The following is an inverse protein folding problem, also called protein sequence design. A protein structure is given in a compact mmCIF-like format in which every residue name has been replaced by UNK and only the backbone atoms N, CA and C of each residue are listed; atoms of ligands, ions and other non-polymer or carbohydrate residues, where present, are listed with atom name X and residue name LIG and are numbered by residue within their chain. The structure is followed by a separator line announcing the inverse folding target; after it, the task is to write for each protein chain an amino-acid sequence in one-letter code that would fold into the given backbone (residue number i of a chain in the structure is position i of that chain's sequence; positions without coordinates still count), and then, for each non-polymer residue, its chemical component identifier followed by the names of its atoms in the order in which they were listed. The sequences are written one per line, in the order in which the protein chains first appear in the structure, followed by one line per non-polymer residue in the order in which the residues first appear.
data_IF_996382258829
#
_entry.id   IF_996382258829
#
_cell.length_a   1.000
_cell.length_b   1.000
_cell.length_c   1.000
_cell.angle_alpha   90.00
_cell.angle_beta   90.00
_cell.angle_gamma   90.00
#
_symmetry.space_group_name_H-M   'P 1'
#
loop_
_entity.id
_entity.type
_entity.pdbx_description
1 polymer ?
#
# COMPACT_ATOMS: atom_id res chain seq x y z
N UNK A 1 6.25 11.26 16.08
CA UNK A 1 5.03 12.42 15.91
C UNK A 1 5.05 13.54 14.92
N UNK A 2 3.96 14.13 14.39
CA UNK A 2 3.39 14.33 13.20
C UNK A 2 1.83 14.37 13.37
N UNK A 3 1.37 14.77 11.88
CA UNK A 3 0.21 14.70 11.52
C UNK A 3 -0.02 14.12 9.84
N UNK A 4 -0.95 13.13 9.83
CA UNK A 4 -1.08 12.41 8.56
C UNK A 4 -2.56 12.38 7.77
N UNK A 5 -2.23 12.80 7.34
CA UNK A 5 -3.34 13.20 6.37
C UNK A 5 -3.87 11.83 5.12
N UNK A 6 -5.20 11.47 4.94
CA UNK A 6 -5.56 10.80 3.92
C UNK A 6 -7.21 10.40 3.79
N UNK A 7 -7.49 9.71 2.61
CA UNK A 7 -8.93 9.10 2.81
C UNK A 7 -8.54 7.71 4.05
N UNK A 8 -9.99 8.22 4.27
CA UNK A 8 -9.97 6.77 5.39
C UNK A 8 -10.06 5.34 4.74
N UNK A 9 -9.72 4.11 5.05
CA UNK A 9 -10.31 3.19 4.42
C UNK A 9 -10.26 1.92 5.73
N UNK A 10 -10.45 0.94 5.64
CA UNK A 10 -10.40 -0.25 6.10
C UNK A 10 -10.24 -1.35 5.73
N UNK A 11 -9.63 -2.43 6.24
CA UNK A 11 -9.01 -3.92 6.11
C UNK A 11 -9.55 -5.19 7.14
N UNK A 12 -10.36 -5.78 6.84
CA UNK A 12 -10.88 -6.81 7.52
C UNK A 12 -10.10 -8.18 7.69
N UNK A 13 -8.96 -8.12 7.19
CA UNK A 13 -8.15 -9.56 6.81
C UNK A 13 -7.47 -9.81 8.20
N UNK A 14 -7.55 -10.64 8.51
CA UNK A 14 -7.08 -11.68 10.94
C UNK A 14 -5.76 -11.53 10.14
N UNK A 15 -5.05 -11.63 9.11
CA UNK A 15 -3.44 -11.82 8.95
C UNK A 15 -3.30 -10.67 7.77
N UNK A 16 -1.75 -10.60 7.43
CA UNK A 16 -1.17 -9.83 6.33
C UNK A 16 -1.24 -8.34 6.14
N UNK A 17 -1.18 -7.77 7.59
CA UNK A 17 -0.96 -6.41 7.61
C UNK A 17 0.18 -5.84 6.72
N UNK A 18 1.39 -6.34 6.69
CA UNK A 18 2.75 -6.16 6.42
C UNK A 18 2.14 -6.34 4.92
N UNK A 19 1.58 -7.09 3.72
CA UNK A 19 1.09 -7.04 2.53
C UNK A 19 0.14 -5.53 2.33
N UNK A 20 -1.34 -5.86 3.55
CA UNK A 20 -1.77 -4.57 3.46
C UNK A 20 -1.54 -2.96 3.17
N UNK A 21 0.28 -2.92 4.44
CA UNK A 21 0.56 -1.79 4.42
C UNK A 21 1.13 -1.30 3.25
N UNK A 22 1.62 -2.29 2.45
CA UNK A 22 2.99 -1.88 1.55
C UNK A 22 2.43 -2.35 -0.11
N UNK A 23 0.99 -2.73 0.02
CA UNK A 23 0.64 -2.94 -1.22
C UNK A 23 -0.28 -1.28 -1.87
N UNK A 24 0.69 -0.74 -3.40
CA UNK A 24 0.51 0.33 -4.15
C UNK A 24 -1.19 0.90 -3.61
N UNK A 25 -2.40 -0.26 -3.72
CA UNK A 25 -3.55 0.00 -4.11
C UNK A 25 -4.09 0.72 -3.03
N UNK A 26 -2.97 1.36 -1.59
CA UNK A 26 -3.48 2.49 -0.41
C UNK A 26 -2.94 3.43 -0.44
N UNK A 27 -2.17 3.44 -1.37
CA UNK A 27 -1.24 4.58 -1.63
C UNK A 27 -1.90 5.95 -1.18
N UNK A 28 -1.26 6.67 -0.07
CA UNK A 28 -1.79 8.13 0.44
C UNK A 28 -2.86 7.71 1.37
N UNK A 29 -3.60 6.90 1.54
CA UNK A 29 -5.03 6.22 2.40
C UNK A 29 -4.38 6.03 4.02
N UNK A 30 -5.54 6.25 4.76
CA UNK A 30 -5.32 6.12 6.26
C UNK A 30 -5.79 4.40 6.64
N UNK A 31 -5.14 3.70 7.20
CA UNK A 31 -5.54 2.49 7.15
C UNK A 31 -6.24 2.32 8.29
N UNK A 32 -7.30 1.25 8.78
CA UNK A 32 -7.66 0.99 9.91
C UNK A 32 -7.93 -0.70 9.69
N UNK A 33 -7.63 -1.27 10.72
CA UNK A 33 -7.09 -2.41 10.71
C UNK A 33 -8.42 -3.21 11.50
N UNK A 34 -9.37 -3.81 11.48
CA UNK A 34 -10.48 -4.36 12.44
C UNK A 34 -9.55 -5.90 13.14
N UNK A 35 -8.67 -6.15 12.76
CA UNK A 35 -7.67 -7.05 13.70
C UNK A 35 -7.55 -6.81 14.89
N UNK A 36 -7.76 -7.81 16.43
CA UNK A 36 -7.79 -7.07 17.09
C UNK A 36 -6.15 -6.93 17.82
N UNK A 37 -5.12 -7.52 17.18
CA UNK A 37 -3.60 -7.28 17.27
C UNK A 37 -2.92 -6.97 16.09
N UNK A 38 -2.08 -6.06 16.02
CA UNK A 38 -1.00 -5.68 15.21
C UNK A 38 0.25 -5.54 15.78
N UNK A 39 1.29 -6.24 14.88
CA UNK A 39 2.14 -6.33 15.25
C UNK A 39 2.82 -7.80 15.66
N UNK A 40 1.79 -8.71 16.32
CA UNK A 40 2.00 -9.76 17.11
C UNK A 40 2.77 -10.76 16.50
N UNK A 41 3.12 -10.24 15.33
CA UNK A 41 4.10 -11.68 14.27
C UNK A 41 5.04 -11.06 13.52
N UNK A 42 5.27 -9.79 13.72
CA UNK A 42 6.35 -8.53 13.21
C UNK A 42 6.51 -8.68 11.68
N UNK A 43 7.60 -8.21 11.35
CA UNK A 43 7.55 -8.10 9.74
C UNK A 43 8.81 -9.09 8.91
N UNK A 44 8.42 -9.64 7.79
CA UNK A 44 9.56 -9.88 6.85
C UNK A 44 9.46 -9.29 5.34
N UNK A 45 10.58 -8.74 5.18
CA UNK A 45 11.58 -8.33 3.60
C UNK A 45 10.14 -9.06 2.37
N UNK A 46 9.79 -10.51 3.06
CA UNK A 46 9.48 -11.57 1.88
C UNK A 46 8.04 -11.13 1.55
N UNK A 47 7.25 -10.77 2.43
CA UNK A 47 6.08 -10.93 2.88
C UNK A 47 5.56 -8.99 1.96
N UNK A 48 6.36 -8.66 1.48
CA UNK A 48 6.13 -6.61 1.06
C UNK A 48 5.96 -6.90 0.01
N UNK A 49 4.73 -6.42 -0.43
CA UNK A 49 3.79 -6.18 -2.04
C UNK A 49 4.42 -4.98 -2.83
N UNK A 50 5.49 -4.08 -2.32
CA UNK A 50 6.61 -2.89 -2.91
C UNK A 50 7.30 -2.61 -1.98
N UNK A 51 8.51 -1.99 -2.43
CA UNK A 51 9.62 -1.91 -2.19
C UNK A 51 9.19 -0.77 -0.38
N UNK A 52 8.10 -0.27 -0.34
CA UNK A 52 7.98 0.95 0.51
C UNK A 52 6.55 0.92 1.43
N UNK A 53 6.92 1.12 2.05
CA UNK A 53 4.75 1.14 2.67
C UNK A 53 4.33 2.67 1.80
N UNK A 54 2.85 1.72 1.62
CA UNK A 54 1.93 3.04 0.47
C UNK A 54 1.19 3.21 1.48
N UNK A 55 0.54 3.00 2.68
CA UNK A 55 -0.79 3.79 3.77
C UNK A 55 0.38 5.10 4.39
N UNK A 56 -0.65 6.36 4.33
CA UNK A 56 -0.14 7.02 4.57
C UNK A 56 0.07 7.15 6.73
N UNK A 57 -0.85 6.33 7.34
CA UNK A 57 -0.91 6.10 8.38
C UNK A 57 -1.96 5.05 8.98
N UNK A 58 -1.78 4.70 10.22
CA UNK A 58 -2.35 3.20 10.75
C UNK A 58 -2.82 3.31 12.18
N UNK A 59 -4.50 2.95 12.09
CA UNK A 59 -5.17 2.82 13.00
C UNK A 59 -5.38 1.39 13.21
N UNK A 60 -5.53 1.22 14.66
CA UNK A 60 -5.70 -0.14 15.01
C UNK A 60 -6.15 0.15 16.64
N UNK A 61 -6.48 -1.46 16.85
CA UNK A 61 -7.02 -1.92 18.42
C UNK A 61 -6.15 -1.81 19.23
N UNK A 62 -5.19 -3.02 19.21
CA UNK A 62 -4.13 -2.87 19.78
C UNK A 62 -2.75 -3.10 19.04
N UNK A 63 -1.18 -2.43 19.52
CA UNK A 63 -0.32 -2.89 18.44
C UNK A 63 0.61 -3.33 19.51
N UNK A 64 0.85 -4.47 19.09
CA UNK A 64 2.28 -5.42 19.82
C UNK A 64 3.30 -4.88 19.05
N UNK A 65 4.35 -4.37 20.36
CA UNK A 65 5.82 -4.31 20.47
C UNK A 65 6.25 -5.49 20.20
N UNK A 66 5.79 -6.24 20.48
CA UNK A 66 6.53 -7.64 20.70
C UNK A 66 6.06 -8.75 19.87
N UNK A 67 6.87 -9.53 19.11
CA UNK A 67 6.54 -10.75 18.02
C UNK A 67 6.83 -11.38 18.09
N UNK A 68 6.08 -12.53 17.79
CA UNK A 68 6.55 -14.16 18.00
C UNK A 68 7.57 -14.90 16.90
N UNK A 69 7.46 -14.45 15.87
CA UNK A 69 7.63 -15.35 14.52
C UNK A 69 9.43 -14.91 14.72
N UNK A 70 10.07 -16.57 14.73
CA UNK A 70 11.13 -15.81 14.60
C UNK A 70 12.21 -15.68 13.09
N UNK A 71 12.91 -15.09 13.16
CA UNK A 71 13.61 -13.71 12.12
C UNK A 71 12.94 -12.87 11.52
N UNK A 72 11.42 -12.25 12.21
CA UNK A 72 10.91 -11.25 12.09
C UNK A 72 11.39 -9.93 12.71
N UNK A 73 11.18 -8.50 12.52
CA UNK A 73 11.74 -7.55 12.75
C UNK A 73 10.45 -6.70 13.13
N UNK A 74 10.71 -5.74 14.20
CA UNK A 74 9.66 -5.19 14.91
C UNK A 74 8.75 -4.39 13.90
N UNK A 75 7.55 -4.31 13.82
CA UNK A 75 6.42 -3.58 13.36
C UNK A 75 7.05 -1.67 13.70
N UNK A 76 6.71 -1.63 14.84
CA UNK A 76 7.35 -0.33 15.68
C UNK A 76 8.18 0.13 14.68
N UNK A 77 9.34 -0.33 14.56
CA UNK A 77 10.77 0.47 14.21
C UNK A 77 10.45 0.33 12.78
N UNK A 78 9.93 -0.71 12.14
CA UNK A 78 9.42 -0.63 10.68
C UNK A 78 8.54 0.46 10.11
N UNK A 79 7.19 0.95 10.76
CA UNK A 79 6.43 1.94 10.59
C UNK A 79 7.59 3.39 10.95
N UNK A 80 8.45 3.43 12.15
CA UNK A 80 9.34 4.70 12.63
C UNK A 80 10.18 4.96 11.57
N UNK A 81 11.21 3.92 10.75
CA UNK A 81 11.91 3.81 9.62
C UNK A 81 11.23 4.59 8.19
N UNK A 82 10.29 4.18 8.34
CA UNK A 82 9.41 4.70 6.89
C UNK A 82 8.00 6.25 7.51
N UNK A 83 8.67 6.42 8.54
CA UNK A 83 7.60 7.83 9.17
C UNK A 83 6.48 7.54 9.21
N UNK A 84 5.64 6.15 8.97
CA UNK A 84 4.47 6.25 9.27
C UNK A 84 3.83 6.51 10.63
N UNK A 85 2.56 6.92 11.02
CA UNK A 85 1.83 7.50 12.17
C UNK A 85 1.32 6.24 12.39
N UNK A 86 1.21 5.59 13.58
CA UNK A 86 0.47 4.94 13.95
C UNK A 86 -0.56 5.05 15.71
N UNK A 87 -1.89 5.14 15.63
CA UNK A 87 -2.85 5.34 16.29
C UNK A 87 -3.19 3.66 16.94
N UNK A 88 -3.34 3.85 18.11
CA UNK A 88 -3.75 2.63 18.58
C UNK A 88 -4.73 3.03 20.40
N UNK A 89 -5.67 1.63 20.77
CA UNK A 89 -6.86 1.63 21.40
C UNK A 89 -7.94 2.43 20.95
N UNK A 90 -8.19 2.39 19.68
CA UNK A 90 -9.07 3.25 19.31
C UNK A 90 -10.45 1.86 18.78
N UNK A 91 -11.44 1.87 19.15
CA UNK A 91 -12.60 1.35 18.47
C UNK A 91 -13.08 0.72 17.23
N UNK A 92 -11.96 0.53 16.56
CA UNK A 92 -11.70 0.18 15.37
C UNK A 92 -13.59 -0.05 14.36
N UNK A 93 -14.15 -1.20 15.30
CA UNK A 93 -15.35 -1.65 14.97
C UNK A 93 -16.28 -0.34 14.58
N UNK A 94 -16.31 0.75 15.67
CA UNK A 94 -17.03 2.07 15.27
C UNK A 94 -16.65 3.20 14.26
N UNK A 95 -15.33 2.92 13.86
CA UNK A 95 -15.13 3.46 13.03
C UNK A 95 -15.18 2.66 11.31
N UNK A 96 -14.93 1.78 11.54
CA UNK A 96 -15.74 0.43 10.34
C UNK A 96 -17.16 0.77 10.10
N UNK A 97 -17.86 0.75 11.06
CA UNK A 97 -19.38 0.79 10.65
C UNK A 97 -19.45 2.38 9.93
N UNK A 98 -18.93 3.23 10.72
CA UNK A 98 -19.53 4.91 10.39
C UNK A 98 -18.88 5.05 9.25
N UNK A 99 -17.50 4.37 8.16
CA UNK A 99 -16.98 4.50 7.37
C UNK A 99 -18.03 3.55 6.03
N UNK A 100 -18.90 2.98 6.26
CA UNK A 100 -19.88 2.05 5.54
C UNK A 100 -20.85 2.99 5.06
N UNK A 101 -21.55 3.58 6.80
CA UNK A 101 -22.57 4.58 6.27
C UNK A 101 -22.59 5.73 5.68
N UNK A 102 -20.83 5.77 5.85
CA UNK A 102 -21.21 7.80 5.30
C UNK A 102 -20.10 7.51 3.95
N UNK A 103 -19.54 6.68 3.70
CA UNK A 103 -18.49 6.34 2.75
C UNK A 103 -17.50 6.54 2.54
N UNK A 104 -16.68 6.96 1.70
CA UNK A 104 -14.89 6.97 1.73
C UNK A 104 -14.78 9.06 2.24
N UNK A 105 -13.95 9.26 3.03
CA UNK A 105 -13.70 10.84 3.65
C UNK A 105 -12.47 11.15 4.02
N UNK A 106 -11.92 12.15 3.77
CA UNK A 106 -10.51 12.37 4.59
C UNK A 106 -10.84 12.72 5.79
N UNK A 107 -9.44 11.72 5.80
CA UNK A 107 -9.45 11.78 7.88
C UNK A 107 -7.76 12.32 8.30
N UNK A 108 -7.51 12.69 9.41
CA UNK A 108 -6.10 13.42 9.56
C UNK A 108 -5.91 12.35 11.30
N UNK A 109 -4.59 11.98 11.47
CA UNK A 109 -4.24 11.82 12.62
C UNK A 109 -3.55 12.31 13.07
N UNK A 110 -3.37 13.30 14.00
CA UNK A 110 -2.47 14.07 14.69
C UNK A 110 -2.38 13.97 16.08
N UNK A 111 -0.90 14.18 16.65
CA UNK A 111 -0.22 14.41 17.37
C UNK A 111 -0.13 15.86 18.22
N UNK A 112 -0.25 16.63 16.98
CA UNK A 112 -0.05 18.04 17.17
C UNK A 112 -1.39 18.77 17.18
N UNK A 113 -2.26 18.52 16.64
CA UNK A 113 -2.87 19.34 16.52
C UNK A 113 -4.36 19.43 17.14
N UNK A 114 -4.63 20.61 18.63
CA UNK A 114 -5.56 20.17 19.60
C UNK A 114 -6.95 21.21 19.32
N UNK A 115 -7.13 21.68 18.17
CA UNK A 115 -8.67 22.20 18.20
C UNK A 115 -9.15 21.57 17.09
N UNK A 116 -10.29 21.57 16.98
CA UNK A 116 -11.10 20.66 16.40
C UNK A 116 -11.51 21.79 14.95
N UNK A 117 -11.70 23.10 15.39
CA UNK A 117 -11.88 23.72 14.13
C UNK A 117 -10.46 24.09 13.17
N UNK A 118 -9.56 23.88 13.88
CA UNK A 118 -8.55 23.67 12.98
C UNK A 118 -8.28 22.57 12.20
N UNK A 119 -8.69 21.27 12.92
CA UNK A 119 -8.92 19.87 12.37
C UNK A 119 -10.01 19.87 10.53
N UNK A 120 -10.73 20.53 11.41
CA UNK A 120 -12.20 20.87 10.07
C UNK A 120 -11.09 21.69 9.25
N UNK A 121 -10.92 22.41 9.62
CA UNK A 121 -10.34 23.58 8.30
C UNK A 121 -9.58 22.55 7.09
N UNK A 122 -8.50 22.58 7.57
CA UNK A 122 -7.22 21.41 7.20
C UNK A 122 -7.87 20.54 6.61
N UNK A 123 -8.85 19.53 6.87
CA UNK A 123 -9.46 18.72 5.96
C UNK A 123 -10.96 19.17 4.87
N UNK A 124 -11.00 20.21 5.30
CA UNK A 124 -11.82 20.61 4.00
C UNK A 124 -10.77 21.48 2.81
N UNK A 125 -9.55 21.24 3.01
CA UNK A 125 -8.49 22.30 1.92
C UNK A 125 -7.79 20.65 1.19
N UNK A 126 -7.88 19.96 2.38
CA UNK A 126 -6.84 18.19 2.00
C UNK A 126 -7.71 18.14 0.47
N UNK A 127 -7.18 17.64 -0.15
CA UNK A 127 -7.47 17.19 -1.60
C UNK A 127 -8.22 15.98 -1.75
N UNK A 128 -9.19 15.70 -2.17
CA UNK A 128 -10.02 14.71 -2.21
C UNK A 128 -9.53 13.05 -2.91
N UNK A 129 -9.07 11.88 -2.80
CA UNK A 129 -8.84 10.48 -3.70
C UNK A 129 -9.39 10.78 -4.81
N UNK A 130 -10.60 11.20 -5.47
CA UNK A 130 -11.40 11.29 -6.01
C UNK A 130 -10.55 11.91 -7.32
N UNK A 131 -10.55 11.20 -8.54
CA UNK A 131 -9.91 12.78 -9.58
C UNK A 131 -8.27 13.04 -9.51
N UNK A 132 -7.56 12.07 -8.52
CA UNK A 132 -5.90 12.31 -8.63
C UNK A 132 -5.26 11.23 -9.41
N UNK A 133 -4.51 11.75 -10.09
CA UNK A 133 -3.21 10.92 -10.59
C UNK A 133 -1.82 10.54 -9.41
N UNK A 134 -2.44 8.94 -9.63
CA UNK A 134 -1.36 8.40 -8.24
C UNK A 134 -0.84 7.00 -9.04
N UNK A 135 -0.99 6.93 -10.37
CA UNK A 135 -0.18 5.79 -10.61
C UNK A 135 1.36 6.36 -11.03
N UNK A 136 1.95 7.32 -11.06
CA UNK A 136 2.64 8.12 -10.85
C UNK A 136 3.85 8.13 -9.99
N UNK A 137 2.92 7.90 -8.36
CA UNK A 137 3.22 7.88 -7.25
C UNK A 137 3.87 6.71 -6.91
N UNK A 138 3.55 5.50 -7.70
CA UNK A 138 3.38 4.24 -7.04
C UNK A 138 4.38 3.46 -8.34
N UNK A 139 4.15 3.64 -9.69
CA UNK A 139 4.97 2.89 -11.05
C UNK A 139 6.04 2.93 -10.88
N UNK A 140 7.13 2.04 -10.88
CA UNK A 140 8.66 1.82 -11.13
C UNK A 140 9.18 3.12 -11.89
N UNK A 141 10.26 3.61 -11.78
CA UNK A 141 10.77 4.67 -12.12
C UNK A 141 11.55 3.80 -13.18
N UNK A 142 12.21 2.88 -13.76
CA UNK A 142 12.64 2.47 -14.36
C UNK A 142 12.25 0.74 -14.96
N UNK A 143 12.27 0.72 -16.57
CA UNK A 143 11.65 -0.69 -17.38
C UNK A 143 12.92 -1.85 -16.96
N UNK A 144 12.40 -2.92 -16.10
CA UNK A 144 13.39 -4.45 -15.31
C UNK A 144 12.62 -5.32 -16.18
N UNK A 145 13.59 -6.12 -15.84
CA UNK A 145 13.04 -7.92 -16.67
C UNK A 145 13.12 -8.63 -15.38
N UNK A 146 12.18 -9.77 -15.24
CA UNK A 146 11.88 -10.71 -14.25
C UNK A 146 11.63 -11.95 -14.89
N UNK A 147 12.27 -12.84 -14.32
CA UNK A 147 11.55 -14.22 -14.71
C UNK A 147 12.68 -15.18 -15.87
N UNK A 148 12.57 -16.18 -16.32
CA UNK A 148 13.37 -17.06 -17.12
C UNK A 148 13.88 -16.39 -18.49
N UNK A 149 14.62 -15.92 -18.60
CA UNK A 149 14.83 -15.53 -20.17
C UNK A 149 14.22 -16.36 -21.69
N UNK A 150 14.25 -17.89 -21.31
CA UNK A 150 14.35 -18.88 -22.05
C UNK A 150 13.09 -19.63 -21.92
N UNK A 151 11.79 -18.51 -21.37
CA UNK A 151 10.38 -18.96 -21.50
C UNK A 151 9.82 -18.76 -22.85
N UNK A 152 8.33 -18.93 -22.94
CA UNK A 152 8.25 -19.60 -24.16
C UNK A 152 7.67 -18.06 -24.83
N UNK A 153 7.00 -17.77 -23.41
CA UNK A 153 6.24 -16.25 -24.38
C UNK A 153 6.71 -15.04 -22.78
N UNK A 154 6.65 -14.04 -23.27
CA UNK A 154 6.75 -12.86 -22.98
C UNK A 154 5.82 -11.81 -22.75
N UNK A 155 5.55 -11.28 -21.46
CA UNK A 155 4.42 -10.55 -20.94
C UNK A 155 5.44 -8.88 -20.74
N UNK A 156 5.10 -7.43 -21.72
CA UNK A 156 4.90 -7.01 -20.83
C UNK A 156 3.97 -6.32 -19.72
N UNK A 157 4.58 -5.66 -18.85
CA UNK A 157 3.95 -4.90 -17.74
C UNK A 157 3.67 -4.02 -17.51
N UNK A 158 2.36 -3.17 -18.07
CA UNK A 158 2.53 -1.54 -17.20
C UNK A 158 2.53 -1.55 -15.90
N UNK A 159 3.02 -0.84 -15.26
CA UNK A 159 2.88 -0.82 -14.10
C UNK A 159 2.47 0.69 -13.86
N UNK A 160 0.91 0.27 -12.47
CA UNK A 160 0.46 1.44 -12.31
C UNK A 160 -0.28 1.44 -10.47
N UNK A 161 1.51 0.70 -10.56
CA UNK A 161 1.34 0.41 -8.79
C UNK A 161 1.10 -1.53 -8.14
N UNK A 162 1.62 -2.06 -9.52
CA UNK A 162 1.53 -3.59 -9.21
C UNK A 162 2.46 -4.11 -7.49
N UNK A 163 1.28 -5.64 -7.71
CA UNK A 163 2.02 -6.09 -6.11
C UNK A 163 2.89 -6.89 -7.07
N UNK A 164 3.81 -7.06 -6.10
CA UNK A 164 4.70 -8.48 -6.13
C UNK A 164 3.88 -10.08 -6.39
N UNK A 165 3.02 -9.94 -5.52
CA UNK A 165 2.75 -11.48 -5.61
C UNK A 165 1.98 -11.24 -7.12
N UNK A 166 1.26 -10.65 -7.94
CA UNK A 166 1.07 -10.47 -9.12
C UNK A 166 2.09 -11.10 -10.35
N UNK A 167 3.45 -10.08 -10.00
CA UNK A 167 4.58 -10.57 -10.94
C UNK A 167 4.89 -11.97 -10.66
N UNK A 168 5.21 -12.86 -9.22
CA UNK A 168 5.53 -13.62 -8.63
C UNK A 168 4.46 -14.63 -9.12
N UNK A 169 3.32 -14.64 -9.41
CA UNK A 169 2.13 -15.46 -10.20
C UNK A 169 2.54 -15.53 -11.97
N UNK A 170 3.07 -14.50 -12.17
CA UNK A 170 3.40 -14.84 -13.47
C UNK A 170 4.66 -15.27 -13.84
N UNK A 171 5.40 -15.30 -12.94
CA UNK A 171 6.51 -15.90 -13.17
C UNK A 171 6.63 -17.48 -12.87
N UNK A 172 6.04 -17.82 -11.76
CA UNK A 172 5.40 -19.19 -11.31
C UNK A 172 4.33 -19.93 -12.92
N UNK A 173 3.92 -19.30 -13.51
CA UNK A 173 3.38 -19.85 -15.01
C UNK A 173 4.34 -19.76 -15.50
N UNK A 174 5.65 -19.05 -15.78
CA UNK A 174 6.54 -19.60 -16.87
C UNK A 174 6.82 -18.56 -18.08
N UNK A 175 6.16 -16.64 -17.22
CA UNK A 175 6.28 -16.09 -18.27
C UNK A 175 7.68 -15.01 -17.83
N UNK A 176 8.10 -14.97 -19.21
CA UNK A 176 9.35 -13.64 -18.91
C UNK A 176 8.61 -12.40 -19.07
N UNK A 177 9.53 -12.08 -18.00
CA UNK A 177 8.49 -10.04 -18.10
C UNK A 177 9.29 -9.52 -18.05
N UNK A 178 8.76 -8.40 -18.61
CA UNK A 178 9.74 -6.64 -19.08
C UNK A 178 8.42 -5.66 -18.28
N UNK A 179 8.89 -5.02 -16.72
CA UNK A 179 8.04 -4.02 -15.97
C UNK A 179 8.15 -2.74 -16.88
N UNK A 180 7.25 -2.33 -16.69
CA UNK A 180 7.45 -0.56 -17.48
C UNK A 180 6.73 0.45 -17.01
N UNK A 181 7.11 1.81 -16.60
CA UNK A 181 7.09 2.77 -16.04
C UNK A 181 5.62 2.98 -16.84
N UNK A 182 4.51 3.90 -16.04
CA UNK A 182 2.71 4.11 -16.45
C UNK A 182 3.15 4.74 -17.58
N UNK A 183 4.39 5.72 -17.66
CA UNK A 183 4.13 6.26 -18.77
C UNK A 183 4.85 6.05 -20.34
N UNK A 184 5.32 4.80 -20.26
CA UNK A 184 6.01 4.23 -21.11
C UNK A 184 5.11 4.22 -22.42
N UNK A 185 5.94 4.83 -23.68
CA UNK A 185 5.48 5.03 -25.02
C UNK A 185 4.83 3.71 -25.44
N UNK A 186 3.78 3.70 -26.12
CA UNK A 186 3.66 1.97 -26.74
C UNK A 186 4.61 1.31 -27.84
N UNK A 187 5.31 2.52 -28.32
CA UNK A 187 6.25 2.17 -29.37
C UNK A 187 7.38 1.26 -29.13
N UNK A 188 7.69 1.50 -27.77
CA UNK A 188 8.92 1.10 -26.87
C UNK A 188 8.75 0.25 -26.29
N UNK A 189 7.63 -0.55 -26.05
CA UNK A 189 7.15 -1.31 -25.34
C UNK A 189 7.08 -2.55 -26.66
N UNK A 190 6.66 -2.14 -27.75
CA UNK A 190 6.67 -2.69 -29.24
C UNK A 190 8.21 -3.74 -29.28
N UNK A 191 9.05 -2.66 -29.17
CA UNK A 191 10.53 -3.06 -29.59
C UNK A 191 10.87 -4.41 -29.18
N UNK A 192 10.34 -4.75 -27.88
CA UNK A 192 11.10 -5.77 -26.86
C UNK A 192 10.03 -7.30 -27.46
N UNK A 193 9.44 -7.33 -28.37
CA UNK A 193 8.09 -7.76 -29.39
C UNK A 193 7.88 -8.80 -28.05
N UNK A 194 6.71 -8.18 -27.17
CA UNK A 194 6.13 -9.16 -26.26
C UNK A 194 5.15 -10.43 -26.82
N UNK A 195 4.90 -11.13 -26.01
CA UNK A 195 3.44 -11.62 -26.90
C UNK A 195 2.27 -11.59 -25.92
N UNK A 196 1.73 -10.75 -25.38
CA UNK A 196 0.93 -10.24 -24.57
C UNK A 196 1.53 -9.18 -23.56
N UNK A 197 0.23 -8.28 -23.15
CA UNK A 197 0.39 -6.94 -22.56
C UNK A 197 -0.29 -7.50 -21.07
N UNK A 198 0.06 -6.92 -20.01
CA UNK A 198 -0.86 -6.75 -18.93
C UNK A 198 -0.44 -5.67 -18.10
N UNK A 199 -1.81 -4.51 -17.90
CA UNK A 199 -2.18 -3.66 -17.92
C UNK A 199 -2.60 -4.03 -16.12
N UNK A 200 -1.89 -3.39 -15.11
CA UNK A 200 -2.14 -3.80 -13.77
C UNK A 200 -3.29 -2.84 -13.26
N UNK A 201 -3.37 -3.31 -12.14
CA UNK A 201 -4.45 -2.09 -11.53
C UNK A 201 -3.98 -1.02 -10.78
N UNK A 202 -4.22 -0.08 -10.20
CA UNK A 202 -3.74 0.97 -10.18
C UNK A 202 -4.40 1.69 -8.95
#
# INVERSE_FOLDING_TARGET
SGNSYGEICFNTGMTGYQEIFTDPSYHGQLMVTTNSHIGNYGILNQEAQSQKVNISGLICKNFSYEFSRPGASSLYEYLKANQIIAISDIDTRAVVNYIRENGAMNAVISTQIKSIDKIEKELKDFPKMEGLELASKVSTKKSYLIGNPDSKYKVAVIDLGIKKNILNNLINKGFYIQVYPYDTEFSEIQKWSPHGYFISNG
#
